data_IF_054092235701
#
_entry.id   IF_054092235701
#
_cell.length_a   1.000
_cell.length_b   1.000
_cell.length_c   1.000
_cell.angle_alpha   90.00
_cell.angle_beta   90.00
_cell.angle_gamma   90.00
#
_symmetry.space_group_name_H-M   'P 1'
#
loop_
_entity.id
_entity.type
_entity.pdbx_description
1 polymer ?
#
# COMPACT_ATOMS: atom_id res chain seq x y z
N UNK A 1 -48.34 3.87 28.00
CA UNK A 1 -48.26 5.19 27.12
C UNK A 1 -46.95 5.01 26.95
N UNK A 2 -46.17 4.19 25.79
CA UNK A 2 -44.77 3.86 25.48
C UNK A 2 -44.97 5.01 24.50
N UNK A 3 -43.74 5.73 24.79
CA UNK A 3 -43.39 6.76 23.77
C UNK A 3 -42.00 6.37 22.96
N UNK A 4 -42.45 5.93 21.94
CA UNK A 4 -41.46 5.46 20.84
C UNK A 4 -40.43 6.75 20.39
N UNK A 5 -39.32 6.49 21.06
CA UNK A 5 -38.06 7.45 20.60
C UNK A 5 -38.07 7.20 18.87
N UNK A 6 -38.32 8.07 17.91
CA UNK A 6 -38.18 8.15 16.80
C UNK A 6 -36.42 8.37 16.45
N UNK A 7 -35.35 7.55 16.87
CA UNK A 7 -34.08 8.15 16.06
C UNK A 7 -34.02 8.84 14.86
N UNK A 8 -33.92 10.08 14.84
CA UNK A 8 -33.83 10.37 13.37
C UNK A 8 -32.45 10.33 12.53
N UNK A 9 -32.40 9.14 11.52
CA UNK A 9 -30.65 8.34 11.06
C UNK A 9 -31.16 9.73 9.70
N UNK A 10 -29.75 10.50 9.83
CA UNK A 10 -28.96 11.63 8.57
C UNK A 10 -29.09 11.10 7.27
N UNK A 11 -29.11 11.72 6.46
CA UNK A 11 -29.65 11.64 5.48
C UNK A 11 -28.37 10.58 4.25
N UNK A 12 -27.27 11.12 5.32
CA UNK A 12 -26.02 10.44 4.32
C UNK A 12 -25.92 8.70 4.76
N UNK A 13 -26.90 8.45 5.94
CA UNK A 13 -26.93 6.84 6.24
C UNK A 13 -28.32 6.25 5.10
N UNK A 14 -29.82 6.81 5.25
CA UNK A 14 -30.39 6.78 4.15
C UNK A 14 -29.98 6.21 2.97
N UNK A 15 -28.58 6.81 2.33
CA UNK A 15 -28.68 7.10 0.74
C UNK A 15 -26.72 5.48 0.70
N UNK A 16 -26.66 5.16 1.67
CA UNK A 16 -26.15 3.88 2.20
C UNK A 16 -27.34 2.77 2.46
N UNK A 17 -28.42 3.07 2.91
CA UNK A 17 -28.96 1.97 2.98
C UNK A 17 -30.25 1.96 2.28
N UNK A 18 -30.31 2.62 1.34
CA UNK A 18 -31.36 2.91 0.05
C UNK A 18 -31.05 1.87 -1.02
N UNK A 19 -29.82 1.35 -1.03
CA UNK A 19 -29.84 0.56 -2.20
C UNK A 19 -29.60 -0.44 -2.44
N UNK A 20 -30.34 -1.85 -2.54
CA UNK A 20 -30.38 -3.07 -2.80
C UNK A 20 -30.17 -3.03 -4.41
N UNK A 21 -29.43 -2.74 -5.04
CA UNK A 21 -29.25 -2.67 -6.75
C UNK A 21 -27.94 -2.90 -7.43
N UNK A 22 -28.20 -2.92 -8.77
CA UNK A 22 -26.75 -3.53 -9.36
C UNK A 22 -25.70 -2.65 -9.09
N UNK A 23 -26.28 -1.12 -9.20
CA UNK A 23 -25.67 -0.40 -8.89
C UNK A 23 -24.79 0.34 -7.89
N UNK A 24 -25.35 -0.16 -6.57
CA UNK A 24 -24.94 -0.33 -5.34
C UNK A 24 -23.46 -1.42 -5.19
N UNK A 25 -23.52 -2.74 -5.91
CA UNK A 25 -22.53 -3.82 -6.37
C UNK A 25 -21.53 -3.47 -7.14
N UNK A 26 -21.78 -2.03 -8.02
CA UNK A 26 -20.99 -2.44 -8.71
C UNK A 26 -19.75 -1.18 -8.33
N UNK A 27 -20.13 -0.13 -7.34
CA UNK A 27 -19.51 0.75 -6.19
C UNK A 27 -18.21 0.28 -5.36
N UNK A 28 -19.28 -0.84 -4.69
CA UNK A 28 -18.27 -1.40 -3.74
C UNK A 28 -17.32 -2.51 -4.28
N UNK A 29 -17.54 -2.82 -5.38
CA UNK A 29 -16.64 -4.10 -6.21
C UNK A 29 -15.87 -3.14 -7.03
N UNK A 30 -16.04 -1.63 -7.28
CA UNK A 30 -15.19 -0.83 -7.93
C UNK A 30 -13.71 -1.15 -7.79
N UNK A 31 -13.14 -0.91 -6.42
CA UNK A 31 -11.70 -1.41 -6.43
C UNK A 31 -11.16 -2.48 -7.37
N UNK A 32 -11.38 -3.54 -7.14
CA UNK A 32 -10.70 -5.05 -7.53
C UNK A 32 -10.84 -4.42 -9.05
N UNK A 33 -12.14 -4.19 -9.53
CA UNK A 33 -12.35 -3.93 -11.30
C UNK A 33 -10.77 -2.62 -11.42
N UNK A 34 -10.72 -1.33 -10.85
CA UNK A 34 -9.87 -0.54 -10.49
C UNK A 34 -8.42 -1.34 -10.89
N UNK A 35 -8.43 -2.13 -10.02
CA UNK A 35 -7.23 -2.97 -9.69
C UNK A 35 -6.93 -4.21 -11.15
N UNK A 36 -8.05 -4.33 -11.48
CA UNK A 36 -8.03 -4.96 -12.70
C UNK A 36 -7.37 -4.47 -14.09
N UNK A 37 -7.74 -3.42 -14.57
CA UNK A 37 -7.37 -2.24 -14.97
C UNK A 37 -5.93 -1.65 -14.82
N UNK A 38 -5.32 -1.72 -13.44
CA UNK A 38 -3.96 -1.14 -13.25
C UNK A 38 -2.56 -1.35 -14.31
N UNK A 39 -2.74 -2.88 -14.88
CA UNK A 39 -1.65 -3.16 -15.77
C UNK A 39 -2.07 -2.23 -17.38
N UNK A 40 -2.81 -2.41 -17.81
CA UNK A 40 -3.57 -1.71 -18.90
C UNK A 40 -3.34 0.01 -19.06
N UNK A 41 -3.73 0.84 -17.53
CA UNK A 41 -3.20 1.82 -17.72
C UNK A 41 -1.76 2.18 -17.61
N UNK A 42 -0.72 1.24 -17.13
CA UNK A 42 0.60 1.64 -17.10
C UNK A 42 1.16 1.20 -18.32
N UNK A 43 0.23 0.44 -19.72
CA UNK A 43 0.79 0.09 -20.28
C UNK A 43 0.38 1.00 -21.33
N UNK A 44 -0.82 1.50 -21.05
CA UNK A 44 -0.85 2.57 -22.15
C UNK A 44 -0.04 4.42 -22.13
N UNK A 45 0.26 4.51 -20.38
CA UNK A 45 1.04 5.70 -20.19
C UNK A 45 2.48 5.34 -20.81
N UNK A 46 3.44 3.68 -20.72
CA UNK A 46 4.49 3.64 -21.37
C UNK A 46 4.30 3.83 -22.77
N UNK A 47 3.77 3.41 -23.54
CA UNK A 47 3.07 3.30 -25.05
C UNK A 47 2.99 5.01 -25.47
N UNK A 48 2.48 5.95 -24.32
CA UNK A 48 2.32 8.03 -24.59
C UNK A 48 3.87 8.13 -24.55
N UNK A 49 4.35 7.83 -23.36
CA UNK A 49 5.57 8.42 -22.67
C UNK A 49 7.15 8.09 -23.93
N UNK A 50 7.10 6.94 -24.46
CA UNK A 50 7.77 6.42 -25.06
C UNK A 50 8.54 7.94 -26.20
N UNK A 51 7.30 8.48 -26.88
CA UNK A 51 7.40 9.59 -27.61
C UNK A 51 7.73 10.99 -27.22
N UNK A 52 8.12 10.68 -25.91
CA UNK A 52 8.54 12.20 -25.33
C UNK A 52 7.64 13.57 -25.34
N UNK A 53 6.66 13.24 -25.54
CA UNK A 53 6.02 13.96 -26.10
C UNK A 53 6.11 15.68 -25.30
N UNK A 54 6.34 16.77 -26.21
CA UNK A 54 6.57 18.31 -25.61
C UNK A 54 5.16 19.44 -25.70
N UNK A 55 4.23 18.47 -26.63
CA UNK A 55 2.92 19.05 -26.92
C UNK A 55 1.93 19.05 -25.90
N UNK A 56 1.23 20.18 -25.38
CA UNK A 56 0.23 20.22 -24.47
C UNK A 56 -0.89 18.77 -23.98
N UNK A 57 -0.85 18.47 -25.48
CA UNK A 57 -2.19 17.74 -25.31
C UNK A 57 -1.20 16.40 -24.71
N UNK A 58 -0.19 16.13 -25.73
CA UNK A 58 0.67 14.43 -25.12
C UNK A 58 0.90 14.75 -23.61
N UNK A 59 1.67 15.76 -23.33
CA UNK A 59 1.75 15.80 -21.52
C UNK A 59 0.90 15.41 -21.28
N UNK A 60 -0.40 16.27 -20.78
CA UNK A 60 -1.73 16.21 -20.04
C UNK A 60 -2.27 14.48 -20.38
N UNK A 61 -2.25 13.96 -21.62
CA UNK A 61 -2.59 12.41 -21.94
C UNK A 61 -1.69 11.70 -20.88
N UNK A 62 -0.63 11.86 -20.64
CA UNK A 62 0.54 10.90 -20.13
C UNK A 62 0.61 11.27 -18.50
N UNK A 63 0.33 12.45 -17.79
CA UNK A 63 0.31 12.87 -16.78
C UNK A 63 -1.40 12.61 -16.24
N UNK A 64 -2.65 12.12 -16.94
CA UNK A 64 -4.03 11.72 -16.70
C UNK A 64 -3.51 10.20 -16.43
N UNK A 65 -3.12 9.81 -17.00
CA UNK A 65 -2.50 8.16 -16.94
C UNK A 65 -1.99 7.77 -15.98
N UNK A 66 -0.80 8.85 -15.83
CA UNK A 66 0.07 8.75 -14.44
C UNK A 66 -0.73 9.05 -13.09
N UNK A 67 -1.36 9.52 -12.94
CA UNK A 67 -2.93 10.43 -12.12
C UNK A 67 -3.86 9.35 -11.40
N UNK A 68 -3.85 8.08 -13.25
CA UNK A 68 -5.28 7.26 -13.11
C UNK A 68 -4.40 6.25 -12.43
N UNK A 69 -3.11 5.59 -12.55
CA UNK A 69 -2.56 4.64 -12.05
C UNK A 69 -2.35 5.02 -10.28
N UNK A 70 -2.09 6.31 -9.81
CA UNK A 70 -1.57 6.55 -8.82
C UNK A 70 -3.23 6.57 -7.98
N UNK A 71 -4.16 6.97 -8.83
CA UNK A 71 -5.42 6.86 -7.83
C UNK A 71 -5.71 5.21 -7.64
N UNK A 72 -5.68 4.52 -7.97
CA UNK A 72 -5.80 2.96 -7.52
C UNK A 72 -6.03 2.91 -6.13
N UNK A 73 -4.82 3.01 -5.50
CA UNK A 73 -4.77 2.72 -4.04
C UNK A 73 -5.58 3.66 -3.02
N UNK A 74 -5.85 4.74 -3.97
CA UNK A 74 -6.80 6.22 -2.98
C UNK A 74 -7.81 5.81 -3.26
N UNK A 75 -8.73 5.09 -4.33
CA UNK A 75 -10.01 4.67 -4.87
C UNK A 75 -10.58 3.26 -4.10
N UNK A 76 -9.48 2.61 -3.97
CA UNK A 76 -9.62 1.47 -2.94
C UNK A 76 -9.40 2.08 -1.50
N UNK A 77 -8.90 2.81 -1.13
CA UNK A 77 -9.12 3.36 0.42
C UNK A 77 -10.59 3.88 0.47
N UNK A 78 -10.61 4.83 0.17
CA UNK A 78 -11.79 5.76 0.05
C UNK A 78 -13.35 4.98 -0.20
N UNK A 79 -13.55 3.49 -0.77
CA UNK A 79 -14.23 2.61 -0.58
C UNK A 79 -14.25 1.69 0.98
N UNK A 80 -12.83 1.71 1.24
CA UNK A 80 -12.75 0.54 2.05
C UNK A 80 -13.26 1.52 3.35
N UNK A 81 -12.97 2.94 3.27
CA UNK A 81 -13.38 4.14 4.53
C UNK A 81 -15.01 3.94 4.59
N UNK A 82 -15.91 4.40 3.12
CA UNK A 82 -17.14 4.21 3.24
C UNK A 82 -17.91 2.84 3.65
N UNK A 83 -17.23 1.34 3.84
CA UNK A 83 -17.95 0.58 3.83
C UNK A 83 -17.38 0.35 5.37
N UNK A 84 -16.42 1.10 5.99
CA UNK A 84 -16.35 0.54 7.21
C UNK A 84 -17.18 1.56 8.11
N UNK A 85 -17.98 2.13 7.84
CA UNK A 85 -18.68 3.11 8.80
C UNK A 85 -20.18 2.34 8.58
N UNK A 86 -20.02 0.83 8.46
CA UNK A 86 -21.52 -0.14 8.14
C UNK A 86 -21.04 -1.01 9.50
N UNK A 87 -22.24 -0.46 10.32
CA UNK A 87 -22.56 -1.51 11.92
C UNK A 87 -22.42 -2.58 11.95
N UNK A 88 -23.59 -2.93 10.85
CA UNK A 88 -24.20 -4.03 10.94
C UNK A 88 -23.83 -5.10 9.00
N UNK A 89 -22.31 -4.94 8.65
CA UNK A 89 -22.03 -5.64 7.44
C UNK A 89 -22.46 -7.40 7.03
N UNK A 90 -23.64 -6.96 6.03
CA UNK A 90 -23.56 -8.46 5.06
C UNK A 90 -21.68 -9.23 5.02
N UNK A 91 -22.11 -10.44 4.48
CA UNK A 91 -20.85 -10.99 3.83
C UNK A 91 -20.69 -10.44 2.80
N UNK A 92 -21.34 -9.60 2.12
CA UNK A 92 -20.54 -9.38 0.29
C UNK A 92 -19.86 -7.92 0.77
N UNK A 93 -20.37 -6.99 2.00
CA UNK A 93 -19.81 -5.58 2.59
C UNK A 93 -18.37 -5.60 2.69
N UNK A 94 -18.76 -7.02 3.51
CA UNK A 94 -17.33 -7.29 4.32
C UNK A 94 -16.17 -7.87 3.19
N UNK A 95 -16.50 -8.76 2.49
CA UNK A 95 -15.41 -9.16 1.08
C UNK A 95 -15.33 -7.89 0.38
N UNK A 96 -16.19 -7.10 0.30
CA UNK A 96 -15.76 -5.76 -0.47
C UNK A 96 -14.98 -5.28 -0.15
N UNK A 97 -14.85 -4.89 1.37
CA UNK A 97 -14.17 -4.22 2.40
C UNK A 97 -13.01 -4.63 2.32
N UNK A 98 -12.78 -5.96 2.12
CA UNK A 98 -11.28 -6.95 1.97
C UNK A 98 -10.65 -6.75 0.98
N UNK A 99 -11.49 -6.63 -0.03
CA UNK A 99 -10.99 -6.51 -1.80
C UNK A 99 -10.32 -4.93 -1.72
N UNK A 100 -11.18 -4.17 -1.06
CA UNK A 100 -10.69 -2.91 -1.44
C UNK A 100 -9.60 -2.46 -0.64
N UNK A 101 -9.01 -3.27 0.76
CA UNK A 101 -7.94 -3.04 1.15
C UNK A 101 -6.85 -3.96 0.09
N UNK A 102 -7.34 -5.07 -0.27
CA UNK A 102 -6.10 -6.05 -1.42
C UNK A 102 -5.75 -5.17 -2.42
N UNK A 103 -6.94 -4.18 -2.97
CA UNK A 103 -7.02 -3.66 -4.02
C UNK A 103 -6.00 -2.11 -4.39
N UNK A 104 -5.94 -1.66 -2.78
CA UNK A 104 -4.97 -0.54 -2.22
C UNK A 104 -3.44 -1.15 -2.25
N UNK A 105 -3.12 -2.64 -2.81
CA UNK A 105 -1.56 -2.69 -2.57
C UNK A 105 -1.80 -3.22 -3.99
N UNK A 106 -2.47 -3.19 -4.95
CA UNK A 106 -2.02 -3.58 -6.31
C UNK A 106 -1.07 -2.89 -6.98
N UNK A 107 -0.22 -1.62 -6.41
CA UNK A 107 1.06 -1.26 -6.79
C UNK A 107 2.29 -2.19 -6.72
N UNK A 108 2.15 -2.88 -5.43
CA UNK A 108 3.21 -4.06 -5.33
C UNK A 108 3.11 -5.33 -5.70
N UNK A 109 1.78 -5.73 -5.09
CA UNK A 109 1.50 -6.93 -6.31
C UNK A 109 1.70 -7.10 -7.56
N UNK A 110 1.33 -5.62 -8.50
CA UNK A 110 1.78 -5.80 -9.79
C UNK A 110 3.02 -6.11 -9.92
N UNK A 111 3.86 -5.49 -9.24
CA UNK A 111 5.55 -5.84 -9.55
C UNK A 111 5.91 -7.00 -8.48
N UNK A 112 5.03 -7.57 -7.70
CA UNK A 112 5.32 -9.36 -7.31
C UNK A 112 5.33 -10.10 -8.86
N UNK A 113 3.68 -10.04 -8.85
CA UNK A 113 3.29 -10.44 -10.37
C UNK A 113 4.60 -10.59 -11.12
N UNK A 114 5.36 -9.75 -11.74
CA UNK A 114 6.36 -9.51 -12.62
C UNK A 114 7.35 -10.07 -12.00
N UNK A 115 7.92 -9.96 -10.57
CA UNK A 115 8.99 -10.63 -10.77
C UNK A 115 9.20 -11.85 -9.72
N UNK A 116 8.00 -12.34 -9.62
CA UNK A 116 7.68 -13.86 -9.31
C UNK A 116 7.50 -15.17 -10.68
N UNK A 117 6.98 -14.33 -11.40
CA UNK A 117 6.72 -15.27 -12.16
C UNK A 117 8.18 -15.52 -13.06
N UNK A 118 8.79 -13.79 -13.40
CA UNK A 118 10.02 -14.17 -14.16
C UNK A 118 11.23 -15.19 -13.28
N UNK A 119 10.97 -15.80 -11.81
CA UNK A 119 11.71 -16.25 -10.91
C UNK A 119 11.81 -17.91 -11.05
N UNK A 120 10.96 -18.25 -11.18
CA UNK A 120 9.75 -19.58 -11.53
C UNK A 120 9.97 -20.27 -13.15
N UNK A 121 10.52 -18.84 -13.92
CA UNK A 121 10.58 -19.11 -15.11
C UNK A 121 9.51 -19.37 -16.33
N UNK A 122 8.27 -18.77 -15.53
CA UNK A 122 6.90 -19.87 -15.79
C UNK A 122 6.61 -18.92 -17.54
N UNK A 123 5.88 -18.86 -18.58
CA UNK A 123 5.78 -18.56 -19.88
C UNK A 123 4.16 -18.14 -19.69
N UNK A 124 3.80 -17.63 -18.98
CA UNK A 124 2.61 -16.93 -17.81
C UNK A 124 2.81 -15.72 -18.06
N UNK A 125 2.16 -14.62 -19.73
CA UNK A 125 2.76 -12.99 -18.93
C UNK A 125 1.57 -12.81 -17.87
N UNK A 126 2.68 -11.84 -17.02
CA UNK A 126 1.69 -11.44 -15.60
C UNK A 126 0.71 -10.50 -16.00
N UNK A 127 0.84 -9.74 -16.70
CA UNK A 127 -0.71 -9.19 -17.43
C UNK A 127 -2.10 -10.44 -17.52
N UNK A 128 -1.38 -11.60 -17.81
CA UNK A 128 -2.66 -12.68 -17.87
C UNK A 128 -2.70 -13.15 -16.79
N UNK A 129 -2.22 -13.43 -15.63
CA UNK A 129 -2.11 -14.04 -14.60
C UNK A 129 -2.79 -13.03 -13.57
N UNK A 130 -2.56 -11.60 -13.72
CA UNK A 130 -2.94 -10.41 -13.32
C UNK A 130 -4.60 -10.55 -13.36
N UNK A 131 -4.79 -10.62 -14.74
CA UNK A 131 -6.62 -11.00 -14.96
C UNK A 131 -7.11 -11.93 -14.39
N UNK A 132 -6.25 -12.84 -14.67
CA UNK A 132 -7.13 -14.38 -14.26
C UNK A 132 -7.29 -13.91 -12.60
N UNK A 133 -6.67 -13.93 -11.97
CA UNK A 133 -6.73 -13.34 -10.43
C UNK A 133 -7.73 -12.50 -9.76
N UNK A 134 -7.58 -11.33 -10.50
CA UNK A 134 -8.77 -10.00 -10.00
C UNK A 134 -9.99 -10.53 -10.74
N UNK A 135 -10.36 -11.22 -12.06
CA UNK A 135 -11.46 -12.01 -12.20
C UNK A 135 -12.10 -12.94 -11.34
N UNK A 136 -11.45 -13.31 -10.62
CA UNK A 136 -11.45 -14.85 -9.49
C UNK A 136 -11.81 -13.43 -8.32
N UNK A 137 -10.88 -12.82 -7.97
CA UNK A 137 -11.05 -11.51 -7.14
C UNK A 137 -12.59 -11.01 -6.83
N UNK A 138 -12.91 -10.74 -8.09
CA UNK A 138 -13.92 -9.64 -8.54
C UNK A 138 -15.31 -10.87 -8.34
N UNK A 139 -15.61 -12.17 -8.35
CA UNK A 139 -16.20 -13.26 -8.56
C UNK A 139 -16.38 -13.29 -7.00
N UNK A 140 -15.22 -13.49 -5.76
CA UNK A 140 -15.20 -14.02 -5.16
C UNK A 140 -15.82 -13.06 -4.06
N UNK A 141 -16.30 -11.48 -4.45
CA UNK A 141 -17.12 -10.52 -4.34
C UNK A 141 -18.52 -10.33 -4.57
N UNK A 142 -18.42 -11.01 -5.75
CA UNK A 142 -19.85 -11.18 -6.21
C UNK A 142 -20.74 -12.32 -5.90
N UNK A 143 -20.12 -13.15 -5.34
CA UNK A 143 -21.16 -14.79 -5.17
C UNK A 143 -21.55 -14.33 -3.24
N UNK A 144 -21.15 -13.62 -2.95
CA UNK A 144 -21.21 -13.10 -1.40
C UNK A 144 -22.34 -13.51 -0.88
N UNK A 145 -22.71 -13.74 0.27
CA UNK A 145 -23.85 -13.19 0.90
C UNK A 145 -24.48 -12.01 1.15
N UNK A 146 -25.84 -11.72 0.83
CA UNK A 146 -26.36 -10.51 1.01
C UNK A 146 -27.37 -10.37 2.67
N UNK A 147 -26.92 -11.32 3.08
CA UNK A 147 -27.49 -11.84 4.85
C UNK A 147 -26.86 -10.74 5.83
N UNK A 148 -26.91 -10.14 6.70
CA UNK A 148 -26.32 -9.56 7.56
C UNK A 148 -25.25 -10.42 8.43
N UNK A 149 -24.36 -10.25 9.01
CA UNK A 149 -23.46 -11.26 9.33
C UNK A 149 -23.15 -10.77 10.99
N UNK A 150 -22.55 -11.84 12.06
CA UNK A 150 -21.77 -11.48 13.08
C UNK A 150 -20.54 -10.82 12.90
N UNK A 151 -20.57 -9.75 13.80
CA UNK A 151 -18.67 -9.38 13.66
C UNK A 151 -17.81 -10.30 14.63
N UNK A 152 -17.11 -10.22 14.06
CA UNK A 152 -16.50 -11.01 14.91
C UNK A 152 -15.46 -10.03 16.41
N UNK A 153 -15.06 -10.69 17.30
CA UNK A 153 -14.36 -10.11 18.16
C UNK A 153 -13.08 -9.61 17.79
N UNK A 154 -13.26 -7.85 18.48
CA UNK A 154 -11.83 -7.25 18.38
C UNK A 154 -10.60 -8.13 18.46
N UNK A 155 -9.30 -7.48 17.59
CA UNK A 155 -8.16 -8.29 17.89
C UNK A 155 -7.40 -8.20 19.35
N UNK A 156 -6.85 -9.10 19.74
CA UNK A 156 -5.92 -9.52 20.89
C UNK A 156 -5.02 -8.79 21.49
N UNK A 157 -5.34 -7.92 22.72
CA UNK A 157 -4.67 -6.81 22.61
C UNK A 157 -2.94 -6.99 22.75
N UNK A 158 -2.51 -8.60 23.01
CA UNK A 158 -1.19 -9.16 23.24
C UNK A 158 -0.49 -9.01 21.98
N UNK A 159 -1.64 -9.23 20.75
CA UNK A 159 -0.95 -9.61 19.68
C UNK A 159 -0.70 -7.99 19.23
N UNK A 160 -1.54 -6.90 19.49
CA UNK A 160 -1.28 -5.68 19.23
C UNK A 160 0.01 -5.05 19.40
N UNK A 161 0.29 -5.41 20.77
CA UNK A 161 0.88 -5.04 21.64
C UNK A 161 2.83 -5.66 21.00
N UNK A 162 2.75 -7.23 21.05
CA UNK A 162 3.95 -7.43 20.04
C UNK A 162 3.93 -7.42 18.85
N UNK A 163 3.32 -6.84 17.82
CA UNK A 163 3.53 -6.15 16.43
C UNK A 163 3.59 -4.97 16.75
N UNK A 164 3.38 -4.03 17.89
CA UNK A 164 4.10 -2.54 17.83
C UNK A 164 5.58 -2.63 18.67
N UNK A 165 5.86 -3.82 19.33
CA UNK A 165 7.04 -3.84 19.77
C UNK A 165 8.18 -4.22 18.77
N UNK A 166 7.61 -5.16 18.19
CA UNK A 166 8.53 -5.73 16.74
C UNK A 166 8.62 -4.72 15.85
N UNK A 167 7.61 -3.75 15.78
CA UNK A 167 7.93 -2.83 14.39
C UNK A 167 8.60 -1.38 15.08
N UNK A 168 9.31 -1.61 16.73
CA UNK A 168 9.77 -0.40 17.03
C UNK A 168 10.75 -0.79 16.99
N UNK A 169 11.35 -1.94 16.81
CA UNK A 169 13.03 -2.45 16.47
C UNK A 169 13.07 -2.03 15.11
N UNK A 170 11.71 -2.42 14.15
CA UNK A 170 12.58 -1.92 12.51
C UNK A 170 12.59 -0.55 12.28
N UNK A 171 12.18 0.41 13.37
CA UNK A 171 12.15 1.95 13.18
C UNK A 171 13.39 2.23 12.89
N UNK A 172 14.37 1.68 12.90
CA UNK A 172 15.56 2.31 13.38
C UNK A 172 16.50 1.91 11.99
N UNK A 173 15.99 0.49 11.45
CA UNK A 173 16.63 0.39 10.01
C UNK A 173 15.50 1.14 8.65
N UNK A 174 14.02 1.56 9.16
CA UNK A 174 13.53 1.94 8.06
C UNK A 174 14.21 3.73 8.08
N UNK A 175 14.12 4.36 8.82
CA UNK A 175 14.93 5.32 9.30
C UNK A 175 16.37 6.07 8.96
N UNK A 176 17.07 4.79 8.76
CA UNK A 176 18.43 4.79 8.05
C UNK A 176 18.15 4.37 6.40
N UNK A 177 16.95 3.79 5.96
CA UNK A 177 17.24 3.19 4.96
C UNK A 177 16.15 4.39 4.19
N UNK A 178 15.06 4.81 4.73
CA UNK A 178 15.09 6.13 3.65
C UNK A 178 15.91 7.54 3.53
N UNK A 179 16.47 7.75 4.82
CA UNK A 179 17.34 8.99 5.02
C UNK A 179 18.66 8.53 3.85
N UNK A 180 19.05 7.47 3.76
CA UNK A 180 19.83 6.63 2.97
C UNK A 180 19.56 7.08 1.26
N UNK A 181 18.31 6.78 0.89
CA UNK A 181 17.67 7.19 -0.25
C UNK A 181 17.06 8.89 -0.29
N UNK A 182 16.88 9.41 0.87
CA UNK A 182 17.28 10.47 0.61
C UNK A 182 18.09 11.51 0.28
N UNK A 183 19.84 10.90 0.80
CA UNK A 183 21.04 11.67 0.40
C UNK A 183 20.98 10.87 -0.93
N UNK A 184 20.32 10.69 -2.15
CA UNK A 184 20.14 10.31 -3.35
C UNK A 184 20.09 11.68 -4.03
N UNK A 185 19.65 12.44 -3.42
CA UNK A 185 19.46 14.14 -3.76
C UNK A 185 20.98 14.80 -4.24
N UNK A 186 21.72 13.79 -3.29
CA UNK A 186 23.24 14.66 -3.72
C UNK A 186 23.59 13.78 -4.30
N UNK A 187 23.25 12.77 -5.23
CA UNK A 187 23.68 12.11 -6.16
C UNK A 187 24.29 10.81 -5.43
N UNK A 188 24.46 9.59 -6.75
CA UNK A 188 24.72 8.49 -6.54
C UNK A 188 25.52 7.58 -5.51
N UNK A 189 27.06 8.36 -5.98
CA UNK A 189 28.07 8.72 -5.03
C UNK A 189 27.70 8.74 -3.59
N UNK A 190 27.35 10.39 -3.03
CA UNK A 190 26.51 10.36 -1.92
C UNK A 190 25.80 9.25 -1.28
N UNK A 191 25.05 8.28 -1.73
CA UNK A 191 24.04 7.91 -1.58
C UNK A 191 24.80 6.48 -1.57
N UNK A 192 25.77 6.12 -2.38
CA UNK A 192 26.63 4.82 -2.45
C UNK A 192 27.72 4.88 -1.02
N UNK A 193 28.18 6.15 -0.54
CA UNK A 193 29.25 6.19 0.26
C UNK A 193 28.22 6.00 1.52
N UNK A 194 27.01 6.88 2.02
CA UNK A 194 26.54 6.11 3.30
C UNK A 194 25.83 4.78 3.45
N UNK A 195 25.39 4.50 1.91
CA UNK A 195 24.77 2.78 2.00
C UNK A 195 26.22 1.98 2.47
N UNK A 196 27.14 1.42 1.90
CA UNK A 196 28.46 1.30 2.36
C UNK A 196 28.89 1.17 3.36
N UNK A 197 28.36 2.23 4.34
CA UNK A 197 28.77 2.52 5.69
C UNK A 197 27.18 1.34 6.53
N UNK A 198 26.75 1.89 6.14
CA UNK A 198 25.06 0.45 6.46
C UNK A 198 25.46 -0.66 6.69
N UNK A 199 25.65 -0.82 5.14
CA UNK A 199 25.89 -2.61 5.25
C UNK A 199 26.60 -3.34 5.34
N UNK A 200 27.64 -2.45 5.97
CA UNK A 200 28.41 -3.83 7.24
C UNK A 200 27.78 -3.81 8.57
N UNK A 201 26.52 -3.31 8.88
CA UNK A 201 26.00 -3.55 9.78
C UNK A 201 24.79 -4.48 9.01
N UNK A 202 23.98 -3.85 8.22
CA UNK A 202 22.39 -4.84 8.00
C UNK A 202 22.62 -5.51 7.24
N UNK A 203 24.03 -6.08 6.38
CA UNK A 203 24.14 -7.26 5.58
C UNK A 203 24.69 -7.99 6.43
N UNK A 204 25.23 -7.65 7.59
CA UNK A 204 26.02 -8.69 8.27
C UNK A 204 25.28 -10.21 8.18
N UNK A 205 26.22 -10.79 8.86
CA UNK A 205 25.32 -12.27 8.88
C UNK A 205 24.26 -12.55 10.25
N UNK A 206 24.33 -11.81 11.09
CA UNK A 206 23.40 -11.69 12.24
C UNK A 206 22.51 -11.06 12.26
N UNK A 207 22.70 -9.65 11.40
CA UNK A 207 21.48 -8.59 11.61
C UNK A 207 20.58 -8.78 10.15
N UNK A 208 21.41 -9.29 9.01
CA UNK A 208 20.34 -9.48 8.19
C UNK A 208 18.89 -10.56 7.69
N UNK A 209 20.06 -11.76 8.73
CA UNK A 209 18.56 -12.71 8.99
C UNK A 209 17.71 -12.27 10.27
N UNK A 210 18.18 -11.39 11.21
CA UNK A 210 16.91 -11.30 12.14
C UNK A 210 16.41 -9.57 11.68
N UNK A 211 16.44 -8.63 10.60
CA UNK A 211 15.82 -7.76 10.23
C UNK A 211 14.76 -8.43 8.99
N UNK A 212 15.03 -9.57 8.64
CA UNK A 212 14.19 -10.33 7.16
C UNK A 212 13.03 -11.19 8.81
N UNK A 213 13.78 -11.62 9.72
CA UNK A 213 12.73 -12.26 10.44
C UNK A 213 11.41 -11.56 10.78
N UNK A 214 11.93 -10.30 11.34
CA UNK A 214 11.45 -9.38 11.91
C UNK A 214 10.13 -8.55 11.22
N UNK A 215 10.70 -8.51 9.79
CA UNK A 215 9.58 -8.27 8.71
C UNK A 215 8.55 -8.95 8.50
N UNK A 216 9.19 -10.57 8.42
CA UNK A 216 8.07 -11.29 8.02
C UNK A 216 7.21 -11.68 9.62
N UNK A 217 7.60 -11.10 10.51
CA UNK A 217 7.09 -11.32 11.41
C UNK A 217 5.75 -9.79 11.81
N UNK A 218 6.26 -8.76 11.30
CA UNK A 218 5.07 -7.89 10.69
C UNK A 218 4.26 -8.14 10.07
N UNK A 219 4.77 -8.79 8.68
CA UNK A 219 3.19 -9.49 7.44
C UNK A 219 2.63 -10.36 8.54
N UNK A 220 2.89 -10.93 9.02
CA UNK A 220 2.04 -12.17 9.89
C UNK A 220 1.25 -11.50 10.78
N UNK A 221 1.46 -10.86 11.44
CA UNK A 221 0.97 -9.99 12.85
C UNK A 221 -0.01 -9.30 12.28
N UNK A 222 0.45 -8.52 11.28
CA UNK A 222 -0.21 -7.91 11.03
C UNK A 222 -1.19 -8.01 9.72
N UNK A 223 -1.14 -8.78 8.95
CA UNK A 223 -2.25 -9.93 8.62
C UNK A 223 -3.34 -10.10 9.15
N UNK A 224 -3.21 -10.78 10.44
CA UNK A 224 -3.84 -11.43 11.53
C UNK A 224 -5.13 -10.31 12.03
N UNK A 225 -4.32 -9.09 12.27
CA UNK A 225 -4.93 -8.35 12.70
C UNK A 225 -5.66 -7.18 11.67
N UNK A 226 -5.11 -7.18 10.72
CA UNK A 226 -6.30 -6.84 9.22
C UNK A 226 -7.39 -7.53 9.33
N UNK A 227 -7.45 -9.31 9.11
CA UNK A 227 -8.04 -10.00 8.77
C UNK A 227 -9.30 -9.88 10.19
N UNK A 228 -8.77 -9.25 10.97
CA UNK A 228 -9.88 -9.32 12.17
C UNK A 228 -10.49 -7.94 11.96
N UNK A 229 -9.95 -7.02 12.00
CA UNK A 229 -10.38 -5.45 12.30
C UNK A 229 -11.30 -5.26 11.02
N UNK A 230 -11.11 -6.00 9.27
CA UNK A 230 -11.96 -5.80 8.24
C UNK A 230 -13.20 -6.40 8.67
N UNK A 231 -13.70 -7.02 9.38
CA UNK A 231 -14.77 -7.23 9.97
C UNK A 231 -15.95 -6.32 10.94
N UNK A 232 -14.94 -5.90 11.58
CA UNK A 232 -15.52 -4.54 12.53
C UNK A 232 -15.55 -3.21 11.96
N UNK A 233 -16.80 -2.29 12.17
CA UNK A 233 -16.63 -1.04 11.87
C UNK A 233 -15.64 -0.31 12.09
N UNK A 234 -15.27 0.86 11.85
CA UNK A 234 -14.34 1.93 11.93
C UNK A 234 -14.13 3.46 11.43
N UNK A 235 -13.08 4.37 11.98
CA UNK A 235 -12.87 4.94 11.08
C UNK A 235 -12.04 5.25 10.99
N UNK A 236 -12.10 6.92 10.40
CA UNK A 236 -10.90 6.50 9.09
C UNK A 236 -9.26 6.41 9.57
N UNK A 237 -9.12 6.97 10.68
CA UNK A 237 -7.58 6.53 11.44
C UNK A 237 -7.34 4.79 11.19
N UNK A 238 -8.41 4.24 11.90
CA UNK A 238 -8.58 2.37 11.55
C UNK A 238 -8.17 2.13 10.38
N UNK A 239 -9.20 2.87 9.71
CA UNK A 239 -9.39 2.43 8.04
C UNK A 239 -7.32 2.32 7.04
N UNK A 240 -7.17 3.73 7.37
CA UNK A 240 -5.82 4.44 7.31
C UNK A 240 -5.14 2.98 7.51
N UNK A 241 -5.10 3.05 8.87
CA UNK A 241 -3.91 2.06 9.79
C UNK A 241 -3.88 0.72 8.92
N UNK A 242 -5.48 -0.24 8.75
CA UNK A 242 -5.23 -1.36 8.20
C UNK A 242 -4.87 -0.87 6.34
N UNK A 243 -5.28 -0.23 5.74
CA UNK A 243 -5.24 0.09 4.25
C UNK A 243 -3.42 0.24 4.37
N UNK A 244 -3.02 1.04 5.12
CA UNK A 244 -1.63 0.85 5.15
C UNK A 244 -0.44 -0.34 5.61
N UNK A 245 -1.00 -0.94 6.92
CA UNK A 245 -0.77 -1.95 6.77
C UNK A 245 -0.83 -3.33 6.16
N UNK A 246 -2.09 -3.32 5.31
CA UNK A 246 -1.74 -4.22 3.96
C UNK A 246 -1.28 -4.02 2.73
N UNK A 247 -1.14 -2.97 2.39
CA UNK A 247 -0.07 -2.63 1.12
C UNK A 247 1.16 -2.79 1.87
N UNK A 248 1.68 -2.57 2.97
CA UNK A 248 2.83 -2.64 3.18
C UNK A 248 3.67 -3.99 3.74
N UNK A 249 2.44 -4.61 3.55
CA UNK A 249 2.39 -6.32 4.08
C UNK A 249 2.93 -6.96 2.55
N UNK A 250 2.25 -6.26 1.27
CA UNK A 250 2.73 -6.38 0.23
C UNK A 250 3.40 -5.77 -0.14
N UNK A 251 3.64 -4.73 -0.03
CA UNK A 251 5.50 -3.74 -0.05
C UNK A 251 6.69 -5.07 0.18
N UNK A 252 6.62 -5.14 1.29
CA UNK A 252 8.08 -6.09 2.24
C UNK A 252 7.97 -7.50 1.22
N UNK A 253 6.58 -8.24 0.98
CA UNK A 253 6.97 -9.37 0.33
C UNK A 253 7.59 -9.36 -1.10
N UNK A 254 6.92 -8.18 -1.68
CA UNK A 254 7.37 -7.68 -3.09
C UNK A 254 8.97 -7.10 -2.89
N UNK A 255 9.48 -6.17 -1.73
CA UNK A 255 10.20 -5.63 -1.75
C UNK A 255 11.96 -6.69 -1.32
N UNK A 256 11.38 -7.11 -0.42
CA UNK A 256 12.53 -8.31 -0.03
C UNK A 256 12.39 -9.33 -1.30
N UNK A 257 11.47 -9.46 -2.02
CA UNK A 257 11.63 -10.99 -3.08
C UNK A 257 12.82 -9.82 -4.08
N UNK A 258 12.39 -8.79 -4.30
CA UNK A 258 13.03 -8.39 -5.48
C UNK A 258 14.67 -8.03 -5.18
N UNK A 259 15.11 -7.47 -4.17
CA UNK A 259 16.09 -6.80 -3.84
C UNK A 259 16.63 -8.08 -3.04
N UNK A 260 16.07 -9.11 -2.26
CA UNK A 260 17.32 -10.01 -1.84
C UNK A 260 17.03 -11.82 -2.94
N UNK A 261 15.90 -11.77 -3.03
CA UNK A 261 16.03 -13.01 -4.09
C UNK A 261 16.24 -12.81 -5.46
N UNK A 262 15.95 -11.85 -5.89
CA UNK A 262 15.51 -11.92 -7.60
C UNK A 262 16.77 -11.05 -7.76
N UNK A 263 17.66 -9.79 -7.53
CA UNK A 263 18.54 -9.10 -7.75
C UNK A 263 19.77 -9.91 -7.10
N UNK A 264 19.90 -10.18 -5.60
CA UNK A 264 21.15 -10.61 -5.18
C UNK A 264 21.44 -12.28 -4.97
N UNK A 265 20.16 -13.00 -4.76
CA UNK A 265 20.25 -14.76 -5.03
C UNK A 265 20.62 -14.54 -6.64
N UNK A 266 19.59 -14.84 -7.26
CA UNK A 266 19.45 -15.54 -8.35
C UNK A 266 20.25 -14.80 -9.58
N UNK A 267 20.31 -13.54 -9.28
CA UNK A 267 21.28 -12.88 -10.80
C UNK A 267 22.24 -12.08 -10.49
N UNK A 268 22.83 -12.36 -9.41
CA UNK A 268 23.83 -12.14 -8.82
C UNK A 268 24.02 -10.06 -9.23
N UNK A 269 22.98 -9.39 -9.24
CA UNK A 269 23.11 -7.86 -9.18
C UNK A 269 23.65 -6.97 -7.57
N UNK A 270 24.03 -5.77 -7.83
CA UNK A 270 24.10 -5.02 -6.91
C UNK A 270 23.45 -4.49 -6.71
N UNK A 271 22.28 -4.15 -5.04
CA UNK A 271 21.23 -3.79 -4.98
C UNK A 271 21.66 -1.86 -4.94
N UNK A 272 21.86 -1.38 -6.00
CA UNK A 272 22.82 -0.05 -5.35
C UNK A 272 21.30 1.17 -6.25
N UNK A 273 22.21 2.17 -6.26
CA UNK A 273 21.05 3.14 -6.94
C UNK A 273 20.69 3.14 -8.28
N UNK A 274 21.89 2.55 -9.50
CA UNK A 274 21.85 2.02 -10.26
C UNK A 274 20.18 1.30 -10.16
N UNK A 275 20.29 0.41 -9.58
CA UNK A 275 19.12 -0.56 -10.02
C UNK A 275 17.73 -0.25 -9.28
N UNK A 276 17.94 0.62 -8.13
CA UNK A 276 16.85 1.45 -7.21
C UNK A 276 16.36 2.53 -8.58
N UNK A 277 16.78 3.48 -9.35
CA UNK A 277 16.23 3.91 -10.22
C UNK A 277 15.88 3.64 -11.61
N UNK A 278 15.95 2.36 -11.93
CA UNK A 278 16.50 1.64 -12.80
C UNK A 278 16.70 2.47 -14.31
N UNK A 279 17.85 2.32 -13.88
CA UNK A 279 19.13 2.79 -15.10
C UNK A 279 19.84 1.99 -15.79
N UNK A 280 19.66 1.81 -17.00
CA UNK A 280 19.95 3.50 -17.59
C UNK A 280 18.80 3.97 -17.76
N UNK A 281 17.48 3.64 -18.20
CA UNK A 281 16.72 4.04 -18.66
C UNK A 281 15.46 5.03 -18.01
N UNK A 282 15.67 4.56 -16.85
CA UNK A 282 15.02 5.46 -15.42
C UNK A 282 13.71 4.89 -15.41
N UNK A 283 13.05 5.36 -13.79
CA UNK A 283 11.19 4.98 -13.76
C UNK A 283 10.54 5.38 -14.71
N UNK A 284 10.58 5.96 -15.60
CA UNK A 284 9.91 6.52 -16.62
C UNK A 284 9.31 6.01 -17.68
N UNK A 285 10.61 5.57 -18.34
CA UNK A 285 10.61 5.55 -19.98
C UNK A 285 10.64 4.11 -19.99
N UNK A 286 10.77 3.00 -18.96
CA UNK A 286 11.33 1.65 -19.24
C UNK A 286 9.84 1.19 -19.24
N UNK A 287 8.81 0.20 -20.07
CA UNK A 287 7.63 -0.30 -19.60
C UNK A 287 7.59 -1.20 -18.67
N UNK A 288 8.58 -1.67 -17.77
CA UNK A 288 8.49 -2.85 -16.40
C UNK A 288 9.33 -1.45 -15.34
N UNK A 289 9.66 -0.82 -15.66
CA UNK A 289 10.41 0.06 -14.59
C UNK A 289 8.96 1.35 -14.04
N UNK A 290 8.55 1.03 -14.68
CA UNK A 290 7.24 2.72 -14.32
C UNK A 290 5.95 1.41 -13.26
N UNK A 291 6.39 0.59 -13.06
CA UNK A 291 5.58 -0.29 -12.39
C UNK A 291 5.94 -0.19 -10.46
N UNK A 292 7.55 0.39 -11.07
CA UNK A 292 8.09 0.57 -9.22
C UNK A 292 7.76 2.20 -8.81
N UNK A 293 7.62 2.75 -9.59
CA UNK A 293 6.84 4.45 -9.19
C UNK A 293 6.00 4.06 -8.51
N UNK A 294 4.71 3.88 -8.46
CA UNK A 294 3.67 3.97 -7.29
C UNK A 294 4.36 3.00 -6.37
N UNK A 295 4.32 1.91 -6.61
CA UNK A 295 5.08 1.10 -5.43
C UNK A 295 5.75 2.17 -4.62
N UNK A 296 6.91 2.61 -4.90
CA UNK A 296 7.62 3.55 -3.96
C UNK A 296 7.53 4.55 -3.75
N UNK A 297 6.64 4.83 -3.84
CA UNK A 297 5.63 6.78 -3.68
C UNK A 297 4.99 6.03 -2.38
N UNK A 298 4.10 5.07 -2.70
CA UNK A 298 2.92 4.48 -1.71
C UNK A 298 3.70 3.91 -0.53
N UNK A 299 4.63 3.24 -0.65
CA UNK A 299 5.73 1.99 0.30
C UNK A 299 6.28 3.40 1.09
N UNK A 300 6.70 4.57 1.16
CA UNK A 300 7.14 5.78 1.85
C UNK A 300 6.45 6.15 2.59
N UNK A 301 5.48 6.47 1.41
CA UNK A 301 4.07 7.28 2.44
C UNK A 301 3.09 6.62 3.65
N UNK A 302 2.93 4.81 3.00
CA UNK A 302 2.57 4.16 4.00
C UNK A 302 2.92 3.91 5.16
N UNK A 303 4.37 3.80 4.91
CA UNK A 303 4.90 3.88 6.50
C UNK A 303 4.95 4.21 7.36
N UNK A 304 5.31 5.60 6.62
CA UNK A 304 5.08 6.89 7.96
C UNK A 304 3.43 6.72 8.33
N UNK A 305 2.53 6.90 7.47
CA UNK A 305 1.03 6.63 8.03
C UNK A 305 1.05 5.52 8.74
N UNK A 306 1.27 4.55 8.74
CA UNK A 306 1.24 3.36 9.82
C UNK A 306 1.44 3.39 10.86
N UNK A 307 3.09 3.87 11.06
CA UNK A 307 3.99 4.37 12.14
C UNK A 307 3.10 5.50 13.33
N UNK A 308 2.54 6.10 12.45
CA UNK A 308 1.91 7.75 12.81
C UNK A 308 0.56 6.96 13.31
N UNK A 309 -0.22 6.29 12.45
CA UNK A 309 -1.15 5.47 13.07
C UNK A 309 -1.25 4.87 14.37
N UNK A 310 -0.34 4.24 14.10
CA UNK A 310 0.34 3.11 15.56
C UNK A 310 0.52 3.99 16.85
N UNK A 311 1.55 4.92 16.36
CA UNK A 311 1.85 5.81 17.72
C UNK A 311 0.65 7.10 18.05
N UNK A 312 -0.61 7.04 17.37
CA UNK A 312 -1.29 7.71 17.76
C UNK A 312 -2.48 6.93 18.42
N UNK A 313 -2.50 5.72 18.40
CA UNK A 313 -3.06 4.71 19.30
C UNK A 313 -2.40 4.36 20.68
N UNK A 314 -1.50 4.62 20.48
CA UNK A 314 -0.11 4.30 21.78
C UNK A 314 -0.69 5.91 22.51
N UNK A 315 -0.57 7.48 21.97
CA UNK A 315 -0.51 8.01 23.03
C UNK A 315 -1.89 8.73 23.57
N UNK A 316 -3.01 8.17 22.67
CA UNK A 316 -3.98 8.59 23.39
C UNK A 316 -3.83 6.85 24.23
N UNK A 317 -3.80 6.11 24.87
CA UNK A 317 -3.67 4.63 25.34
C UNK A 317 -3.20 5.61 26.72
N UNK A 318 -2.38 6.52 26.90
CA UNK A 318 -1.39 7.26 27.38
C UNK A 318 -1.67 8.40 27.83
N UNK A 319 -2.95 8.65 27.41
CA UNK A 319 -3.75 10.06 28.44
C UNK A 319 -3.57 10.95 27.49
N UNK A 320 -2.71 11.34 26.16
CA UNK A 320 -2.30 12.45 25.43
C UNK A 320 -4.10 12.56 25.13
N UNK A 321 -4.74 13.96 24.55
CA UNK A 321 -5.71 14.17 24.26
C UNK A 321 -5.85 14.41 22.87
N UNK A 322 -6.93 14.10 22.15
CA UNK A 322 -7.25 13.02 20.94
C UNK A 322 -6.73 13.98 20.00
N UNK A 323 -6.64 15.66 20.37
CA UNK A 323 -6.43 16.70 19.29
C UNK A 323 -5.19 16.58 19.21
N UNK A 324 -4.25 16.50 20.20
CA UNK A 324 -2.53 16.72 20.12
C UNK A 324 -2.17 15.54 19.16
N UNK A 325 -2.87 14.03 19.79
CA UNK A 325 -2.65 13.05 19.11
C UNK A 325 -2.66 12.76 17.57
N UNK A 326 -4.23 13.65 17.50
CA UNK A 326 -4.46 13.80 15.87
C UNK A 326 -3.04 14.72 15.12
N UNK A 327 -2.68 15.85 15.92
CA UNK A 327 -2.59 16.99 15.34
C UNK A 327 -0.90 15.77 15.08
N UNK A 328 -0.42 15.13 16.00
CA UNK A 328 0.96 14.78 15.74
C UNK A 328 1.21 13.50 14.32
N UNK A 329 -0.23 12.94 14.52
CA UNK A 329 -0.67 11.81 13.60
C UNK A 329 -0.73 12.82 11.99
N UNK A 330 -1.36 13.85 12.19
CA UNK A 330 -0.89 14.54 10.83
C UNK A 330 0.37 14.96 10.23
N UNK A 331 1.57 16.16 10.93
CA UNK A 331 2.27 16.16 11.14
C UNK A 331 3.31 14.75 10.49
N UNK A 332 3.19 13.31 11.12
CA UNK A 332 3.87 12.06 10.61
C UNK A 332 3.40 11.87 9.34
N UNK A 333 2.06 11.88 9.00
CA UNK A 333 1.59 11.70 7.29
C UNK A 333 1.78 13.15 6.58
N UNK A 334 1.86 14.25 6.95
CA UNK A 334 2.86 15.20 5.87
C UNK A 334 4.18 15.39 5.79
N UNK A 335 4.96 14.66 6.65
CA UNK A 335 6.55 14.31 6.86
C UNK A 335 6.76 13.39 5.72
N UNK A 336 6.08 12.08 5.94
CA UNK A 336 6.00 11.14 4.90
C UNK A 336 6.03 11.33 3.40
N UNK A 337 4.65 12.37 2.78
CA UNK A 337 4.60 12.23 1.88
C UNK A 337 5.90 13.38 1.35
N UNK A 338 5.81 14.30 2.05
CA UNK A 338 7.21 14.91 1.74
C UNK A 338 8.82 14.30 1.18
N UNK A 339 8.73 13.31 2.01
CA UNK A 339 9.49 12.16 2.17
C UNK A 339 9.50 11.54 1.04
N UNK A 340 8.60 10.85 0.87
CA UNK A 340 7.83 10.03 -0.47
C UNK A 340 8.58 10.97 -1.83
N UNK A 341 8.10 12.29 -1.96
CA UNK A 341 8.04 13.07 -2.67
C UNK A 341 9.51 13.12 -3.16
N UNK A 342 10.00 13.60 -2.24
CA UNK A 342 11.60 13.62 -2.40
C UNK A 342 12.33 12.52 -2.81
N UNK A 343 12.57 11.06 -2.06
CA UNK A 343 12.76 10.17 -2.56
C UNK A 343 12.76 9.92 -3.99
N UNK A 344 11.33 9.76 -4.65
CA UNK A 344 10.66 10.26 -5.98
C UNK A 344 11.18 10.68 -7.23
N UNK A 345 11.49 12.42 -6.32
CA UNK A 345 11.93 13.03 -7.19
C UNK A 345 13.52 13.05 -7.68
N UNK A 346 14.52 12.24 -6.68
CA UNK A 346 15.70 12.06 -6.48
C UNK A 346 16.00 10.65 -7.22
N UNK A 347 15.06 9.66 -7.78
CA UNK A 347 14.80 8.24 -7.89
C UNK A 347 14.94 8.84 -9.86
N UNK A 348 14.07 9.84 -9.88
CA UNK A 348 13.37 10.35 -11.45
C UNK A 348 14.60 11.20 -11.79
N UNK A 349 15.92 11.90 -10.95
CA UNK A 349 17.34 12.27 -11.40
C UNK A 349 17.17 13.98 -10.72
N UNK A 350 16.16 14.21 -9.97
CA UNK A 350 15.93 15.83 -9.28
C UNK A 350 17.27 15.40 -8.25
N UNK A 351 18.14 16.92 -8.69
CA UNK A 351 19.32 17.09 -7.86
C UNK A 351 19.40 18.41 -6.75
N UNK A 352 19.75 18.03 -5.44
CA UNK A 352 20.17 19.98 -5.23
C UNK A 352 21.79 20.26 -4.72
#
# INVERSE_FOLDING_TARGET
>A
MGGAVVQSQTADERAVEARSGVAASLWMLGPPLAALAYPHILKSFSAQIADRPSDPAGIAIVTALLLAAMSVPLYALYTAARLGRIDHPSAFQVRARRLAFFSMAAPPLFVLFGVGLGLVGSPVRDVTAWTVCWAGATLYGVVASRRTMEVQRVAPPKLRIFHGATAALLVIFVAFHLSNHLVGLLGPDAHARVMAVGRTVYRSGAVEPLLIALLLTQIVTGGRLAWRWTTSGGDWHRTLQIGSGVYLGAFIVTHLNSALISARLVRDLPTNWAWASGAPEGLLYDAWNIRLLPHYAFGVLFVAVHLSSGLRVVLMAHGVGQRAANMIWIAGAVAGAAVATAIVAALLGARI
#
